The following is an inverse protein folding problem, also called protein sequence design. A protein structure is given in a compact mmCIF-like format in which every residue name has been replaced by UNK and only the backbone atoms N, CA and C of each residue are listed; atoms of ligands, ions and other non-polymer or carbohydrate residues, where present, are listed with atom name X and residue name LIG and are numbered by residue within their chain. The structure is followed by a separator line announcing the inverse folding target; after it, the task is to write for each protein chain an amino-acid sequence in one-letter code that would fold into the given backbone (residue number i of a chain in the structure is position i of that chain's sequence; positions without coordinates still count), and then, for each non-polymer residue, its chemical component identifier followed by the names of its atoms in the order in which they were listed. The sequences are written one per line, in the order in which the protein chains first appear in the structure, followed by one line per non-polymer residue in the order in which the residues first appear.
data_IF_423177532161
#
_entry.id   IF_423177532161
#
_cell.length_a   1.000
_cell.length_b   1.000
_cell.length_c   1.000
_cell.angle_alpha   90.00
_cell.angle_beta   90.00
_cell.angle_gamma   90.00
#
_symmetry.space_group_name_H-M   'P 1'
#
loop_
_entity.id
_entity.type
_entity.pdbx_description
1 polymer ?
#
# COMPACT_ATOMS: atom_id res chain seq x y z
N UNK A 1 10.04 52.44 10.37
CA UNK A 1 9.02 51.52 9.95
C UNK A 1 7.51 52.25 10.32
N UNK A 2 6.61 52.15 9.78
CA UNK A 2 5.21 52.09 9.91
C UNK A 2 4.67 51.05 10.48
N UNK A 3 3.87 51.80 12.12
CA UNK A 3 3.14 51.06 13.22
C UNK A 3 2.08 49.71 12.16
N UNK A 4 1.57 50.45 11.49
CA UNK A 4 0.45 49.04 10.84
C UNK A 4 1.27 48.30 9.95
N UNK A 5 2.89 48.36 9.69
CA UNK A 5 3.49 47.64 8.87
C UNK A 5 3.64 46.37 9.96
N UNK A 6 4.29 46.84 11.00
CA UNK A 6 4.53 46.04 12.03
C UNK A 6 3.43 44.90 12.85
N UNK A 7 1.69 45.69 12.65
CA UNK A 7 0.46 45.09 13.48
C UNK A 7 -0.06 43.53 12.23
N UNK A 8 0.56 44.26 10.39
CA UNK A 8 0.69 43.43 9.57
C UNK A 8 1.43 42.05 9.73
N UNK A 9 2.58 42.27 10.10
CA UNK A 9 3.71 41.42 10.02
C UNK A 9 3.77 40.48 11.76
N UNK A 10 3.21 41.20 12.68
CA UNK A 10 2.20 40.24 13.66
C UNK A 10 1.03 39.11 13.28
N UNK A 11 -0.10 39.64 12.63
CA UNK A 11 -1.07 39.17 11.96
C UNK A 11 0.07 37.68 11.28
N UNK A 12 0.57 38.34 10.68
CA UNK A 12 1.40 37.40 9.62
C UNK A 12 2.12 36.29 10.49
N UNK A 13 2.76 36.49 10.91
CA UNK A 13 3.41 35.38 12.27
C UNK A 13 2.88 34.45 13.17
N UNK A 14 1.53 35.44 13.71
CA UNK A 14 0.74 34.55 14.34
C UNK A 14 -0.26 33.29 13.65
N UNK A 15 -0.41 33.68 12.24
CA UNK A 15 -0.70 33.05 11.25
C UNK A 15 0.16 32.22 10.77
N UNK A 16 1.91 32.19 11.29
CA UNK A 16 2.87 31.24 10.55
C UNK A 16 2.84 31.61 9.05
N UNK A 17 2.36 32.53 8.94
CA UNK A 17 3.01 32.87 7.26
C UNK A 17 4.24 33.52 6.70
N UNK A 18 5.24 34.24 8.08
CA UNK A 18 6.15 34.54 8.03
C UNK A 18 7.61 34.22 7.76
N UNK A 19 8.09 35.03 7.02
CA UNK A 19 9.86 34.53 6.53
C UNK A 19 10.36 34.83 7.47
N UNK A 20 12.01 34.64 7.58
CA UNK A 20 12.98 34.66 8.51
C UNK A 20 13.44 36.02 8.55
N UNK A 21 13.37 36.95 7.18
CA UNK A 21 13.65 37.81 7.64
C UNK A 21 12.63 39.54 7.87
N UNK A 22 11.75 38.65 8.04
CA UNK A 22 10.32 39.45 8.17
C UNK A 22 10.66 39.14 9.81
N UNK A 23 10.88 38.27 10.42
CA UNK A 23 10.99 37.78 12.10
C UNK A 23 12.07 38.47 12.56
N UNK A 24 13.34 38.68 11.72
CA UNK A 24 14.79 39.36 12.19
C UNK A 24 13.77 40.95 11.79
N UNK A 25 13.00 41.80 10.83
CA UNK A 25 12.55 42.80 11.18
C UNK A 25 11.50 43.30 12.53
N UNK A 26 10.79 42.45 12.59
CA UNK A 26 9.98 42.40 14.02
C UNK A 26 10.85 42.60 14.84
N UNK A 27 11.78 41.40 15.00
CA UNK A 27 12.76 41.65 16.48
C UNK A 27 13.64 42.84 16.93
N UNK A 28 14.13 43.30 15.14
CA UNK A 28 14.55 44.33 15.81
C UNK A 28 13.65 46.19 16.27
N UNK A 29 12.57 45.78 15.23
CA UNK A 29 11.49 46.33 15.93
C UNK A 29 11.07 46.70 17.37
N UNK A 30 11.14 45.82 17.72
CA UNK A 30 10.49 45.54 19.55
C UNK A 30 12.07 45.42 20.53
N UNK A 31 13.09 45.34 20.48
CA UNK A 31 14.23 45.85 20.64
C UNK A 31 14.74 47.49 20.97
N UNK A 32 14.28 48.00 19.29
CA UNK A 32 15.11 49.22 19.37
C UNK A 32 14.00 50.78 19.39
N UNK A 33 12.90 50.34 19.61
CA UNK A 33 11.81 51.24 19.11
C UNK A 33 11.03 51.65 20.38
N UNK A 34 10.67 52.72 20.98
CA UNK A 34 9.29 52.53 22.30
C UNK A 34 8.13 51.93 21.41
N UNK A 35 7.89 50.60 21.62
CA UNK A 35 6.84 50.21 20.90
C UNK A 35 5.33 50.88 21.99
N UNK A 36 4.12 51.04 20.89
CA UNK A 36 3.02 51.36 21.27
C UNK A 36 2.30 50.82 21.96
N UNK A 37 1.17 51.42 23.57
CA UNK A 37 1.27 50.35 25.05
C UNK A 37 0.09 49.18 24.47
N UNK A 38 -0.17 49.53 22.88
CA UNK A 38 -0.88 48.07 22.67
C UNK A 38 -0.07 46.95 22.47
N UNK A 39 0.41 47.23 21.84
CA UNK A 39 2.02 46.38 21.25
C UNK A 39 2.65 46.04 22.25
N UNK A 40 2.67 46.24 23.40
CA UNK A 40 3.68 45.84 24.80
C UNK A 40 3.69 44.13 24.88
N UNK A 41 2.04 43.94 24.86
CA UNK A 41 1.89 42.41 25.19
C UNK A 41 2.30 41.48 23.89
N UNK A 42 2.20 41.73 22.95
CA UNK A 42 2.65 41.38 21.41
C UNK A 42 4.35 41.41 21.44
N UNK A 43 5.11 42.49 22.10
CA UNK A 43 5.93 42.56 22.45
C UNK A 43 6.85 41.27 23.06
N UNK A 44 6.51 41.04 24.47
CA UNK A 44 6.48 40.36 25.43
C UNK A 44 6.26 38.89 24.84
N UNK A 45 5.46 38.46 23.83
CA UNK A 45 5.18 37.37 23.56
C UNK A 45 6.06 37.19 22.80
N UNK A 46 6.53 37.96 21.74
CA UNK A 46 7.70 37.35 20.41
C UNK A 46 8.71 37.53 21.02
N UNK A 47 9.11 37.76 22.15
CA UNK A 47 10.26 38.11 22.30
C UNK A 47 10.95 36.68 23.50
N UNK A 48 9.87 36.23 23.96
CA UNK A 48 9.81 34.91 24.44
C UNK A 48 9.89 33.87 23.68
N UNK A 49 9.07 33.85 22.67
CA UNK A 49 9.00 32.89 21.31
C UNK A 49 9.84 32.81 20.37
N UNK A 50 10.68 34.14 20.01
CA UNK A 50 11.51 33.70 19.29
C UNK A 50 13.01 34.55 20.20
N UNK A 51 13.46 33.85 20.92
CA UNK A 51 14.64 34.01 21.48
C UNK A 51 15.78 34.35 20.95
N UNK A 52 17.00 35.56 21.34
CA UNK A 52 18.00 35.49 20.39
C UNK A 52 18.07 34.03 19.48
N UNK A 53 18.76 34.46 18.23
CA UNK A 53 19.59 33.18 17.42
C UNK A 53 21.12 33.03 18.06
N UNK A 54 21.54 33.61 18.90
CA UNK A 54 22.88 33.21 19.44
C UNK A 54 22.51 33.13 20.70
N UNK A 55 21.42 32.73 21.14
CA UNK A 55 20.60 31.81 22.62
C UNK A 55 21.23 30.54 22.44
N UNK A 56 22.01 29.67 22.44
CA UNK A 56 22.18 28.56 22.60
C UNK A 56 21.53 27.77 23.78
N UNK A 57 20.45 27.49 23.33
CA UNK A 57 19.08 26.97 24.12
C UNK A 57 20.23 25.47 24.60
N UNK A 58 20.38 25.01 25.79
CA UNK A 58 21.54 24.05 26.44
C UNK A 58 20.13 22.86 26.64
N UNK A 59 20.70 22.07 25.27
CA UNK A 59 19.76 20.66 24.96
C UNK A 59 19.89 19.73 26.01
N UNK A 60 19.19 18.83 26.67
CA UNK A 60 19.80 18.20 27.75
C UNK A 60 20.49 16.78 26.55
N UNK A 61 21.69 16.61 27.54
CA UNK A 61 22.45 15.61 26.82
C UNK A 61 21.82 14.03 26.34
N UNK A 62 20.56 13.74 27.32
CA UNK A 62 20.15 12.32 26.64
C UNK A 62 18.52 12.55 25.88
N UNK A 63 18.12 13.87 25.85
CA UNK A 63 17.50 14.01 24.70
C UNK A 63 16.83 13.17 23.16
N UNK A 64 18.44 13.91 22.49
CA UNK A 64 18.73 13.14 21.41
C UNK A 64 18.47 12.03 21.77
N UNK A 65 19.21 11.38 22.16
CA UNK A 65 18.84 9.16 22.60
C UNK A 65 17.73 9.04 22.08
N UNK A 66 16.81 10.08 23.24
CA UNK A 66 15.63 9.61 23.22
C UNK A 66 14.45 9.50 22.46
N UNK A 67 14.83 10.70 21.49
CA UNK A 67 13.68 10.67 20.54
C UNK A 67 15.03 9.84 19.29
N UNK A 68 16.16 9.08 19.19
CA UNK A 68 16.08 8.40 18.23
C UNK A 68 15.73 6.84 18.47
N UNK A 69 14.88 6.57 19.98
CA UNK A 69 14.80 5.18 20.18
C UNK A 69 13.70 5.60 19.92
N UNK A 70 12.30 6.53 20.46
CA UNK A 70 11.46 7.04 19.75
C UNK A 70 11.06 6.75 18.98
N UNK A 71 12.07 7.03 17.44
CA UNK A 71 11.83 7.43 16.49
C UNK A 71 11.84 5.43 16.16
N UNK A 72 12.89 4.86 15.95
CA UNK A 72 12.69 3.46 16.28
C UNK A 72 11.68 2.42 16.87
N UNK A 73 11.18 3.13 17.89
CA UNK A 73 10.01 2.24 18.39
C UNK A 73 8.59 2.22 17.56
N UNK A 74 8.70 3.82 17.52
CA UNK A 74 7.63 4.13 16.27
C UNK A 74 7.85 3.56 15.15
N UNK A 75 8.46 3.53 14.40
CA UNK A 75 8.60 2.51 13.09
C UNK A 75 8.80 1.13 13.42
N UNK A 76 9.00 0.57 14.07
CA UNK A 76 8.68 -0.89 14.86
C UNK A 76 7.36 -0.60 14.63
N UNK A 77 6.92 -0.29 15.81
CA UNK A 77 5.33 -0.54 15.42
C UNK A 77 4.37 -0.19 14.28
N UNK A 78 4.49 1.06 13.28
CA UNK A 78 4.41 0.80 11.93
C UNK A 78 4.86 -0.03 11.25
N UNK A 79 6.10 -1.05 11.23
CA UNK A 79 6.23 -1.73 10.44
C UNK A 79 4.86 -3.50 11.06
N UNK A 80 4.57 -3.32 12.35
CA UNK A 80 3.91 -4.26 13.01
C UNK A 80 2.40 -4.35 12.34
N UNK A 81 1.77 -2.83 11.64
CA UNK A 81 0.70 -2.56 10.90
C UNK A 81 0.87 -3.54 9.22
N UNK A 82 1.88 -3.69 9.31
CA UNK A 82 2.28 -3.95 7.43
C UNK A 82 2.42 -5.76 7.52
N UNK A 83 2.75 -5.93 9.01
CA UNK A 83 2.99 -7.51 8.81
C UNK A 83 1.82 -8.33 8.21
N UNK A 84 1.48 -9.23 7.49
CA UNK A 84 0.27 -10.11 7.41
C UNK A 84 0.39 -10.95 8.91
N UNK A 85 -0.82 -11.10 9.55
CA UNK A 85 -0.60 -11.71 10.71
C UNK A 85 -0.48 -13.09 9.93
N UNK A 86 0.89 -13.90 10.73
CA UNK A 86 1.25 -15.38 10.25
C UNK A 86 0.59 -16.70 11.07
N UNK A 87 -0.36 -16.10 11.75
CA UNK A 87 -1.43 -16.90 11.89
C UNK A 87 -1.95 -18.17 10.78
N UNK A 88 -1.52 -17.79 9.66
CA UNK A 88 -2.54 -17.86 8.55
C UNK A 88 -1.66 -19.21 7.88
N UNK A 89 -0.61 -19.26 8.84
CA UNK A 89 0.38 -21.47 8.56
C UNK A 89 -0.38 -21.84 9.73
N UNK A 90 -0.90 -21.56 10.85
CA UNK A 90 -1.40 -22.70 11.71
C UNK A 90 -2.39 -23.33 10.91
N UNK A 91 -3.47 -22.42 10.50
CA UNK A 91 -4.32 -22.87 9.49
C UNK A 91 -4.38 -23.82 8.66
N UNK A 92 -3.24 -23.61 8.17
CA UNK A 92 -3.11 -24.94 7.11
C UNK A 92 -2.52 -26.28 7.71
N UNK A 93 -1.88 -26.18 9.16
CA UNK A 93 -1.42 -27.51 9.48
C UNK A 93 -2.99 -27.85 10.51
N UNK A 94 -3.55 -27.32 10.45
CA UNK A 94 -4.68 -27.95 11.45
C UNK A 94 -5.64 -28.60 10.39
N UNK A 95 -5.98 -27.67 8.78
CA UNK A 95 -6.47 -28.04 7.53
C UNK A 95 -6.22 -29.27 7.05
N UNK A 96 -4.61 -29.60 7.29
CA UNK A 96 -4.23 -30.85 6.80
C UNK A 96 -4.64 -31.70 7.81
N UNK A 97 -4.74 -31.72 9.28
CA UNK A 97 -5.06 -32.78 10.27
C UNK A 97 -6.54 -32.92 10.30
N UNK A 98 -6.94 -32.15 10.28
CA UNK A 98 -8.36 -32.05 9.77
C UNK A 98 -9.20 -32.97 8.40
N UNK A 99 -8.69 -32.26 7.20
CA UNK A 99 -8.80 -33.22 5.94
C UNK A 99 -8.32 -35.23 6.17
N UNK A 100 -7.38 -35.66 7.16
CA UNK A 100 -6.94 -36.89 7.42
C UNK A 100 -8.06 -37.63 8.03
N UNK A 101 -8.70 -36.83 9.16
CA UNK A 101 -10.00 -37.54 10.14
C UNK A 101 -10.91 -37.33 9.40
N UNK A 102 -11.69 -36.23 8.32
CA UNK A 102 -12.30 -36.73 7.69
C UNK A 102 -12.34 -37.69 5.98
N UNK A 103 -11.52 -37.86 5.66
CA UNK A 103 -11.25 -39.01 4.93
C UNK A 103 -11.11 -40.08 5.50
N UNK A 104 -10.53 -40.16 6.72
CA UNK A 104 -11.05 -41.99 7.70
C UNK A 104 -12.87 -41.66 7.97
N UNK A 105 -12.86 -40.93 8.30
CA UNK A 105 -14.45 -40.95 8.88
C UNK A 105 -15.45 -41.28 7.30
N UNK A 106 -14.65 -40.61 6.29
CA UNK A 106 -15.78 -40.69 4.89
C UNK A 106 -15.14 -41.88 4.54
N UNK A 107 -14.19 -42.69 4.43
CA UNK A 107 -13.47 -44.25 3.91
C UNK A 107 -14.63 -44.76 5.02
N UNK A 108 -14.31 -44.86 6.45
CA UNK A 108 -15.29 -45.70 7.13
C UNK A 108 -16.47 -46.01 7.25
N UNK A 109 -17.25 -44.80 6.77
CA UNK A 109 -18.50 -44.79 6.36
C UNK A 109 -19.36 -44.90 5.07
N UNK A 110 -17.81 -44.34 4.32
CA UNK A 110 -17.95 -44.48 2.76
C UNK A 110 -18.37 -46.57 2.18
N UNK A 111 -17.29 -46.88 3.00
CA UNK A 111 -17.32 -48.06 2.43
C UNK A 111 -18.95 -49.44 3.52
N UNK A 112 -18.86 -49.05 5.00
CA UNK A 112 -20.17 -49.76 5.42
C UNK A 112 -21.44 -49.44 4.27
N UNK A 113 -21.06 -48.13 4.08
CA UNK A 113 -22.72 -47.78 3.27
C UNK A 113 -22.44 -48.11 1.33
N UNK A 114 -21.38 -48.21 0.93
CA UNK A 114 -21.51 -48.68 -0.37
C UNK A 114 -21.52 -50.10 -0.33
N UNK A 115 -20.77 -51.00 0.53
CA UNK A 115 -21.16 -52.42 0.42
C UNK A 115 -22.63 -52.69 0.29
N UNK A 116 -23.33 -51.70 1.03
CA UNK A 116 -24.79 -52.40 1.04
C UNK A 116 -25.28 -51.49 0.23
N UNK A 117 -25.20 -51.14 -1.14
CA UNK A 117 -25.81 -50.28 -2.64
C UNK A 117 -24.78 -50.41 -3.87
N UNK A 118 -23.50 -50.50 -3.93
CA UNK A 118 -23.23 -50.72 -5.69
C UNK A 118 -22.75 -52.01 -5.91
N UNK A 119 -22.97 -52.64 -6.89
CA UNK A 119 -22.56 -53.13 -8.15
C UNK A 119 -22.45 -52.18 -9.32
N UNK A 120 -22.15 -51.08 -9.45
CA UNK A 120 -22.37 -50.36 -10.54
C UNK A 120 -21.99 -50.96 -11.73
N UNK A 121 -23.00 -50.73 -12.86
CA UNK A 121 -23.07 -51.09 -14.51
C UNK A 121 -21.70 -50.42 -14.32
N UNK A 122 -21.24 -51.19 -15.60
CA UNK A 122 -19.45 -50.66 -16.41
C UNK A 122 -19.93 -49.32 -17.31
N UNK A 123 -19.49 -48.24 -16.74
CA UNK A 123 -19.85 -47.24 -18.01
C UNK A 123 -19.96 -47.95 -19.36
N UNK A 124 -20.75 -47.79 -20.06
CA UNK A 124 -20.89 -48.29 -21.39
C UNK A 124 -19.91 -47.75 -22.07
N UNK A 125 -19.30 -48.16 -22.83
CA UNK A 125 -18.38 -47.46 -23.78
C UNK A 125 -19.12 -46.59 -24.96
N UNK A 126 -19.03 -45.17 -25.52
CA UNK A 126 -19.07 -44.87 -26.44
C UNK A 126 -19.34 -44.99 -28.07
N UNK A 127 -18.09 -45.71 -28.02
CA UNK A 127 -18.20 -45.99 -29.47
C UNK A 127 -17.80 -47.34 -29.04
N UNK A 128 -18.08 -48.32 -29.47
CA UNK A 128 -18.20 -49.77 -29.83
C UNK A 128 -16.56 -50.05 -30.63
N UNK A 129 -16.42 -49.88 -31.58
CA UNK A 129 -14.93 -49.66 -31.83
C UNK A 129 -13.69 -48.64 -31.56
N UNK A 130 -12.83 -49.17 -30.86
CA UNK A 130 -11.48 -48.76 -30.84
C UNK A 130 -11.02 -47.45 -32.02
N UNK A 131 -11.45 -47.99 -32.94
CA UNK A 131 -10.40 -47.32 -33.84
C UNK A 131 -11.70 -46.12 -34.67
N UNK A 132 -12.92 -45.72 -34.28
CA UNK A 132 -13.68 -44.95 -34.24
C UNK A 132 -13.67 -43.59 -33.66
N UNK A 133 -12.99 -44.39 -32.57
CA UNK A 133 -13.06 -43.10 -31.27
C UNK A 133 -11.60 -42.82 -31.62
N UNK A 134 -11.05 -43.18 -31.85
CA UNK A 134 -9.35 -42.79 -32.09
C UNK A 134 -9.61 -41.69 -33.16
N UNK A 135 -10.28 -41.65 -34.14
CA UNK A 135 -10.65 -41.09 -35.66
C UNK A 135 -11.74 -39.59 -35.05
N UNK A 136 -12.58 -40.03 -34.02
CA UNK A 136 -13.23 -39.21 -33.72
C UNK A 136 -12.60 -37.99 -32.98
N UNK A 137 -11.70 -38.34 -31.67
CA UNK A 137 -10.47 -37.80 -30.69
C UNK A 137 -9.86 -36.94 -32.21
N UNK A 138 -9.05 -37.28 -32.69
CA UNK A 138 -8.28 -36.68 -33.55
C UNK A 138 -8.92 -35.84 -34.63
N UNK A 139 -10.01 -35.40 -34.89
CA UNK A 139 -10.22 -34.90 -35.76
C UNK A 139 -11.50 -33.60 -34.47
N UNK A 140 -11.74 -33.88 -33.36
CA UNK A 140 -11.88 -32.70 -32.60
C UNK A 140 -10.51 -32.40 -31.54
N UNK A 141 -9.62 -32.54 -31.64
CA UNK A 141 -8.15 -32.17 -30.97
C UNK A 141 -7.60 -31.73 -32.19
N UNK A 142 -7.69 -31.94 -33.82
CA UNK A 142 -7.05 -31.53 -34.72
C UNK A 142 -8.13 -29.38 -34.51
N UNK A 143 -9.64 -29.56 -34.77
CA UNK A 143 -10.53 -28.46 -34.89
C UNK A 143 -10.08 -27.51 -34.01
N UNK A 144 -10.21 -28.20 -32.59
CA UNK A 144 -9.65 -27.27 -31.23
C UNK A 144 -8.39 -26.75 -31.62
N UNK A 145 -7.12 -27.51 -31.68
CA UNK A 145 -6.23 -26.63 -32.53
C UNK A 145 -6.08 -25.47 -33.84
N UNK A 146 -6.73 -25.82 -34.47
CA UNK A 146 -7.01 -24.76 -35.74
C UNK A 146 -7.68 -23.82 -35.15
N UNK A 147 -8.64 -23.85 -34.12
CA UNK A 147 -9.71 -22.79 -33.42
C UNK A 147 -8.05 -22.27 -31.96
N UNK A 148 -7.60 -22.66 -31.67
CA UNK A 148 -6.79 -22.28 -31.05
C UNK A 148 -5.52 -21.09 -31.71
N UNK A 149 -5.30 -21.68 -32.48
CA UNK A 149 -4.26 -20.88 -33.70
C UNK A 149 -4.69 -19.61 -33.72
N UNK A 150 -6.05 -19.79 -34.59
CA UNK A 150 -6.54 -18.55 -34.98
C UNK A 150 -6.77 -17.55 -33.76
N UNK A 151 -7.08 -17.93 -32.64
CA UNK A 151 -7.34 -17.24 -31.41
C UNK A 151 -5.97 -16.36 -31.05
N UNK A 152 -5.02 -17.24 -31.03
CA UNK A 152 -3.78 -16.54 -30.85
C UNK A 152 -3.11 -15.86 -31.41
N UNK A 153 -3.42 -15.79 -32.67
CA UNK A 153 -2.88 -14.23 -34.02
C UNK A 153 -3.91 -13.40 -33.71
N UNK A 154 -5.32 -13.37 -33.75
CA UNK A 154 -5.57 -12.19 -33.28
C UNK A 154 -4.99 -11.40 -32.30
N UNK A 155 -4.99 -12.50 -30.78
CA UNK A 155 -4.33 -11.61 -29.77
C UNK A 155 -2.70 -10.92 -30.02
N UNK A 156 -1.92 -12.33 -30.59
CA UNK A 156 -0.89 -11.40 -31.37
C UNK A 156 -0.94 -10.04 -32.09
N UNK A 157 -1.83 -9.69 -33.25
CA UNK A 157 -2.32 -8.82 -33.60
C UNK A 157 -2.50 -7.31 -32.66
N UNK A 158 -3.72 -7.98 -32.02
CA UNK A 158 -4.07 -6.96 -30.86
C UNK A 158 -2.43 -6.17 -29.96
N UNK A 159 -1.42 -7.14 -29.83
CA UNK A 159 -0.63 -6.97 -29.31
C UNK A 159 0.49 -6.10 -29.60
N UNK A 160 0.84 -6.13 -30.89
CA UNK A 160 1.10 -5.17 -32.02
C UNK A 160 0.88 -3.78 -31.98
N UNK A 161 -0.45 -3.77 -31.98
CA UNK A 161 -1.18 -2.26 -32.03
C UNK A 161 -1.27 -1.32 -31.01
N UNK A 162 -1.35 -2.30 -29.61
CA UNK A 162 -1.43 -1.68 -28.50
C UNK A 162 -0.02 -1.29 -28.08
N UNK A 163 0.89 -2.18 -28.72
CA UNK A 163 2.84 -1.38 -28.65
C UNK A 163 2.93 -0.30 -29.56
N UNK A 164 2.20 -0.13 -30.47
CA UNK A 164 2.36 1.47 -31.51
C UNK A 164 1.35 2.30 -30.79
N UNK A 165 0.09 2.14 -30.32
CA UNK A 165 -0.25 2.97 -29.59
C UNK A 165 0.45 3.90 -28.22
N UNK A 166 1.00 2.88 -27.89
CA UNK A 166 1.90 3.35 -26.64
C UNK A 166 3.13 3.81 -26.85
N UNK A 167 3.56 4.05 -28.06
CA UNK A 167 4.66 4.68 -28.31
C UNK A 167 4.12 5.50 -29.29
N UNK A 168 2.95 6.15 -29.52
CA UNK A 168 2.51 7.07 -30.10
C UNK A 168 2.24 7.87 -28.84
N UNK A 169 1.23 7.91 -28.11
CA UNK A 169 1.23 8.48 -26.73
C UNK A 169 2.27 8.72 -25.93
N UNK A 170 3.46 8.05 -26.26
CA UNK A 170 5.19 8.70 -25.52
C UNK A 170 5.60 9.52 -26.07
N UNK A 171 5.24 10.00 -27.44
CA UNK A 171 5.69 11.13 -28.23
C UNK A 171 5.18 11.86 -28.68
N UNK A 172 3.88 11.86 -28.22
CA UNK A 172 3.20 12.94 -28.18
C UNK A 172 3.30 14.10 -26.18
N UNK A 173 3.69 13.30 -25.52
CA UNK A 173 3.97 13.53 -23.87
C UNK A 173 5.02 14.43 -23.86
N UNK A 174 6.03 14.12 -25.12
CA UNK A 174 7.34 14.39 -24.64
C UNK A 174 7.71 15.85 -25.71
#
# INVERSE_FOLDING_TARGET
MKVEEIERLLAEFYEGTTTESQEEVLRNYFRTTEVPGHLLKDKEIFLNLCPDADQDIEVPAHLEDKLNLLIDEMAEKEQHFFRPNNSKNSWRWIGGVAATILLLIGIGYGIDNLSKNVCPPTPQDTFSDPEEAYRMLQATLLEISANLNYGLNEVKESQIDMRKIHQEVRNEIK
#
